data_IF_353634524199
#
_entry.id   IF_353634524199
#
_cell.length_a   1.000
_cell.length_b   1.000
_cell.length_c   1.000
_cell.angle_alpha   90.00
_cell.angle_beta   90.00
_cell.angle_gamma   90.00
#
_symmetry.space_group_name_H-M   'P 1'
#
loop_
_entity.id
_entity.type
_entity.pdbx_description
1 polymer ?
#
# COMPACT_ATOMS: atom_id res chain seq x y z
N UNK A 1 21.77 1.35 -11.46
CA UNK A 1 20.38 0.99 -10.83
C UNK A 1 20.24 0.38 -9.11
N UNK A 2 19.40 0.85 -8.51
CA UNK A 2 18.97 0.01 -6.84
C UNK A 2 18.63 -1.64 -7.49
N UNK A 3 18.64 -2.47 -7.01
CA UNK A 3 17.99 -3.90 -6.81
C UNK A 3 16.93 -4.29 -6.07
N UNK A 4 16.50 -2.95 -5.44
CA UNK A 4 14.97 -3.20 -4.50
C UNK A 4 15.25 -1.96 -3.98
N UNK A 5 14.21 -1.86 -3.41
CA UNK A 5 13.32 -0.45 -2.76
C UNK A 5 12.28 -1.04 -0.94
N UNK A 6 12.90 0.14 0.16
CA UNK A 6 12.02 -0.10 0.89
C UNK A 6 11.34 1.27 0.79
N UNK A 7 10.26 0.99 1.03
CA UNK A 7 8.89 2.23 1.40
C UNK A 7 8.73 2.27 2.73
N UNK A 8 9.45 3.59 3.10
CA UNK A 8 9.32 3.94 4.50
C UNK A 8 7.78 4.96 4.99
N UNK A 9 7.06 4.48 5.79
CA UNK A 9 5.57 5.58 6.15
C UNK A 9 6.11 6.75 6.83
N UNK A 10 5.95 7.60 6.80
CA UNK A 10 5.73 8.56 8.06
C UNK A 10 5.03 8.68 9.09
N UNK A 11 5.34 9.47 10.05
CA UNK A 11 4.74 9.17 11.24
C UNK A 11 2.90 9.88 11.15
N UNK A 12 2.67 10.26 10.04
CA UNK A 12 1.16 10.68 9.61
C UNK A 12 0.34 9.56 8.98
N UNK A 13 1.28 8.82 8.01
CA UNK A 13 0.81 7.36 7.09
C UNK A 13 1.10 6.15 8.30
N UNK A 14 1.56 6.27 9.48
CA UNK A 14 1.49 5.40 10.44
C UNK A 14 1.42 4.27 9.86
N UNK A 15 0.57 2.97 10.51
CA UNK A 15 1.31 1.92 10.26
C UNK A 15 -0.19 1.02 8.81
N UNK A 16 0.21 2.18 7.84
CA UNK A 16 -1.48 2.00 6.61
C UNK A 16 -0.08 0.88 5.84
N UNK A 17 -0.78 0.53 5.43
CA UNK A 17 0.23 -0.97 4.23
C UNK A 17 -0.69 -1.13 2.94
N UNK A 18 -0.51 -0.55 1.92
CA UNK A 18 -1.51 -0.77 0.96
C UNK A 18 -0.22 -1.85 -0.29
N UNK A 19 -1.04 -2.59 -0.65
CA UNK A 19 -0.05 -3.66 -1.95
C UNK A 19 -0.24 -3.28 -3.25
N UNK A 20 0.64 -2.06 -2.97
CA UNK A 20 1.18 -1.27 -3.87
C UNK A 20 1.94 -1.97 -5.41
N UNK A 21 2.05 -1.86 -6.18
CA UNK A 21 2.79 -2.94 -7.35
C UNK A 21 3.97 -1.74 -7.69
N UNK A 22 5.16 -2.37 -7.47
CA UNK A 22 6.67 -1.64 -8.19
C UNK A 22 6.93 -2.89 -8.99
N UNK A 23 8.04 -1.41 -9.58
CA UNK A 23 8.75 -2.54 -11.27
C UNK A 23 9.54 -3.10 -10.77
N UNK A 24 10.33 -2.77 -9.40
CA UNK A 24 11.45 -3.34 -8.79
C UNK A 24 11.21 -4.09 -8.06
N UNK A 25 11.72 -4.98 -6.93
CA UNK A 25 11.52 -5.57 -5.60
C UNK A 25 11.31 -4.61 -4.72
N UNK A 26 10.12 -4.28 -4.01
CA UNK A 26 10.25 -3.29 -3.15
C UNK A 26 8.81 -3.93 -1.93
N UNK A 27 9.40 -3.78 -0.98
CA UNK A 27 8.33 -3.52 0.58
C UNK A 27 8.14 -2.33 1.29
N UNK A 28 6.42 -1.88 1.64
CA UNK A 28 6.00 -1.07 2.72
C UNK A 28 6.50 -1.86 3.85
N UNK A 29 7.51 -0.68 4.59
CA UNK A 29 7.19 -0.92 6.24
C UNK A 29 6.16 -0.12 6.91
N UNK A 30 5.65 -0.38 7.88
CA UNK A 30 5.29 1.08 9.01
C UNK A 30 6.60 1.65 9.86
N UNK A 31 5.85 2.96 9.97
CA UNK A 31 6.58 3.90 10.78
C UNK A 31 7.61 3.39 12.00
N UNK A 32 6.69 2.19 12.33
CA UNK A 32 7.35 1.74 13.95
C UNK A 32 9.13 1.08 13.19
N UNK A 33 8.42 0.29 12.10
CA UNK A 33 9.60 -0.62 11.57
C UNK A 33 10.68 0.33 11.04
N UNK A 34 10.11 0.88 10.47
CA UNK A 34 11.29 2.15 9.84
C UNK A 34 12.26 2.70 11.01
N UNK A 35 11.48 3.28 12.30
CA UNK A 35 12.55 3.53 13.05
C UNK A 35 13.91 1.96 13.51
N UNK A 36 13.04 1.03 13.90
CA UNK A 36 14.58 -0.26 13.86
C UNK A 36 14.76 -0.26 12.47
N UNK A 37 14.57 -0.19 11.51
CA UNK A 37 15.27 -0.24 10.05
C UNK A 37 16.36 0.65 9.60
N UNK A 38 16.02 1.91 10.20
CA UNK A 38 17.32 2.99 10.18
C UNK A 38 18.00 2.79 11.56
N UNK A 39 17.92 2.26 12.15
CA UNK A 39 18.77 1.82 13.68
C UNK A 39 19.68 0.70 13.03
N UNK A 40 18.90 -0.08 12.53
CA UNK A 40 19.75 -1.25 11.70
C UNK A 40 21.10 -0.88 10.89
N UNK A 41 20.62 0.21 9.93
CA UNK A 41 21.13 0.30 8.90
C UNK A 41 22.71 1.48 9.86
N UNK A 42 22.44 2.19 10.50
CA UNK A 42 23.65 2.78 11.33
C UNK A 42 24.38 2.43 12.40
N UNK A 43 23.73 1.04 12.99
CA UNK A 43 24.51 0.73 13.54
C UNK A 43 25.40 -1.02 13.39
N UNK A 44 25.21 -1.17 12.08
CA UNK A 44 25.78 -2.06 11.31
C UNK A 44 26.98 -1.61 10.04
N UNK A 45 28.07 -2.03 10.34
CA UNK A 45 29.10 -1.70 8.94
C UNK A 45 28.48 -2.29 7.55
N UNK A 46 28.36 -3.31 7.67
CA UNK A 46 27.46 -4.21 6.05
C UNK A 46 26.13 -4.18 6.37
N UNK A 47 24.89 -3.86 6.11
CA UNK A 47 23.63 -4.00 6.47
C UNK A 47 23.34 -4.56 5.27
N UNK A 48 22.79 -6.05 5.40
CA UNK A 48 22.63 -6.89 4.10
C UNK A 48 20.78 -6.86 4.74
N UNK A 49 19.87 -6.95 3.93
CA UNK A 49 18.29 -7.37 3.92
C UNK A 49 17.96 -8.08 2.19
N UNK A 50 16.43 -8.93 2.68
CA UNK A 50 16.12 -9.99 1.86
C UNK A 50 14.61 -9.34 1.90
N UNK A 51 14.40 -9.00 0.83
CA UNK A 51 12.56 -9.09 0.29
C UNK A 51 12.18 -10.31 0.04
N UNK A 52 11.38 -10.97 0.44
CA UNK A 52 10.38 -12.66 0.05
C UNK A 52 9.37 -11.97 -0.35
N UNK A 53 8.91 -13.04 -1.25
CA UNK A 53 7.67 -13.01 -2.33
C UNK A 53 6.32 -12.53 -1.25
N UNK A 54 5.61 -11.41 -1.77
CA UNK A 54 4.29 -11.20 -0.86
C UNK A 54 4.04 -12.48 -0.65
N UNK A 55 3.15 -11.99 1.01
CA UNK A 55 2.34 -13.22 1.21
C UNK A 55 0.59 -12.30 1.90
N UNK A 56 -0.07 -12.88 1.79
CA UNK A 56 -1.22 -12.48 2.53
C UNK A 56 -1.30 -12.90 3.95
N UNK A 57 -1.72 -12.29 5.02
CA UNK A 57 -1.75 -12.36 6.46
C UNK A 57 -3.11 -11.91 6.88
N UNK A 58 -3.84 -12.82 7.09
CA UNK A 58 -5.26 -12.69 8.10
C UNK A 58 -5.35 -12.63 9.23
N UNK A 59 -6.46 -12.08 9.27
CA UNK A 59 -6.59 -11.44 10.85
C UNK A 59 -6.07 -10.55 11.62
N UNK A 60 -5.63 -9.81 11.07
CA UNK A 60 -4.64 -8.43 11.16
C UNK A 60 -5.89 -7.18 12.25
N UNK A 61 -5.42 -6.78 13.28
CA UNK A 61 -6.12 -6.13 14.14
C UNK A 61 -5.63 -4.76 13.95
N UNK A 62 -6.11 -3.34 13.90
CA UNK A 62 -7.59 -3.70 13.97
C UNK A 62 -8.10 -3.40 12.62
N UNK A 63 -9.03 -4.04 12.37
CA UNK A 63 -9.72 -4.12 11.09
C UNK A 63 -11.12 -4.32 11.19
N UNK A 64 -12.47 -3.37 10.49
CA UNK A 64 -11.72 -2.40 9.15
C UNK A 64 -11.12 -1.51 9.75
N UNK A 65 -10.84 -0.62 8.96
CA UNK A 65 -10.12 0.82 9.59
C UNK A 65 -10.62 1.59 8.11
N UNK A 66 -11.14 3.08 8.47
CA UNK A 66 -11.24 3.66 7.01
C UNK A 66 -10.15 3.93 6.51
N UNK A 67 -9.69 3.35 5.03
CA UNK A 67 -8.73 4.21 4.82
C UNK A 67 -8.44 5.78 4.55
N UNK A 68 -7.19 6.50 5.01
CA UNK A 68 -6.58 7.52 4.59
C UNK A 68 -7.15 8.02 3.25
N UNK A 69 -7.39 7.86 2.27
CA UNK A 69 -7.87 8.59 1.08
C UNK A 69 -9.30 8.44 1.14
N UNK A 70 -9.93 7.62 1.98
CA UNK A 70 -11.60 7.81 1.78
C UNK A 70 -12.01 9.04 1.86
N UNK A 71 -12.76 9.89 1.21
CA UNK A 71 -13.47 10.97 1.46
C UNK A 71 -14.40 10.71 2.60
N UNK A 72 -14.22 11.99 2.65
CA UNK A 72 -15.27 12.31 4.05
C UNK A 72 -16.28 13.25 3.73
N UNK A 73 -17.37 13.34 4.77
CA UNK A 73 -18.54 14.36 4.73
C UNK A 73 -18.36 15.85 5.53
N UNK A 74 -18.99 16.57 5.56
CA UNK A 74 -20.61 16.66 4.66
C UNK A 74 -20.15 16.33 3.02
N UNK A 75 -21.53 16.40 2.59
CA UNK A 75 -21.49 16.99 1.19
C UNK A 75 -21.57 18.06 0.82
N UNK A 76 -20.62 18.56 -0.32
CA UNK A 76 -20.50 19.93 -0.83
C UNK A 76 -21.56 20.48 -1.24
N UNK A 77 -22.28 19.38 -1.80
CA UNK A 77 -23.66 19.65 -2.91
C UNK A 77 -25.32 19.53 -2.27
N UNK A 78 -25.20 18.61 -1.09
CA UNK A 78 -26.36 18.61 -0.05
C UNK A 78 -25.89 18.40 1.25
N UNK A 79 -25.03 19.44 1.87
CA UNK A 79 -24.78 19.57 3.68
C UNK A 79 -25.97 18.70 4.71
N UNK A 80 -27.34 19.20 3.80
CA UNK A 80 -28.27 18.85 4.84
C UNK A 80 -28.07 16.75 5.47
N UNK A 81 -27.70 16.30 3.80
CA UNK A 81 -27.58 14.97 3.41
C UNK A 81 -26.30 14.34 4.21
N UNK A 82 -26.22 13.56 5.29
CA UNK A 82 -25.34 13.11 5.67
C UNK A 82 -24.61 11.81 4.58
N UNK A 83 -22.99 12.02 4.42
CA UNK A 83 -22.47 11.04 3.68
C UNK A 83 -20.85 11.29 4.31
N UNK A 84 -20.38 9.67 3.68
CA UNK A 84 -20.80 8.77 3.17
C UNK A 84 -22.35 7.93 3.76
N UNK A 85 -22.31 7.00 2.98
CA UNK A 85 -23.85 6.18 3.83
C UNK A 85 -23.42 4.91 4.54
N UNK A 86 -22.22 4.33 3.95
CA UNK A 86 -21.66 3.04 4.60
C UNK A 86 -20.26 2.90 4.32
N UNK A 87 -19.88 2.22 4.76
CA UNK A 87 -18.10 1.69 4.39
C UNK A 87 -17.92 0.12 4.25
N UNK A 88 -17.38 0.05 3.08
CA UNK A 88 -17.51 -1.53 2.69
C UNK A 88 -15.33 -1.54 2.28
N UNK A 89 -15.41 -2.89 2.45
CA UNK A 89 -13.70 -3.06 1.76
C UNK A 89 -13.33 -2.61 0.62
N UNK A 90 -12.46 -1.60 0.44
CA UNK A 90 -11.84 -0.76 -0.57
C UNK A 90 -10.04 -1.03 -1.03
N UNK A 91 -9.38 -1.31 0.31
CA UNK A 91 -8.09 -1.44 0.16
C UNK A 91 -7.62 -2.98 -0.18
N UNK A 92 -6.22 -2.36 -0.99
CA UNK A 92 -5.94 -3.93 -1.60
C UNK A 92 -6.53 -5.23 -1.68
N UNK A 93 -7.33 -4.60 -2.45
CA UNK A 93 -8.83 -6.00 -3.54
C UNK A 93 -8.32 -6.17 -4.64
N UNK A 94 -8.27 -7.45 -4.79
CA UNK A 94 -7.98 -8.41 -5.41
C UNK A 94 -8.97 -8.80 -6.24
N UNK A 95 -9.00 -8.28 -7.94
CA UNK A 95 -9.50 -8.49 -8.75
C UNK A 95 -9.53 -8.50 -10.68
N UNK A 96 -10.28 -9.11 -11.39
CA UNK A 96 -10.25 -9.15 -12.55
C UNK A 96 -9.40 -7.97 -13.15
N UNK A 97 -8.32 -7.68 -14.01
CA UNK A 97 -7.88 -6.88 -14.71
C UNK A 97 -7.46 -6.59 -16.20
N UNK A 98 -7.34 -6.29 -16.66
CA UNK A 98 -7.97 -6.13 -18.35
C UNK A 98 -6.55 -6.23 -18.80
N UNK A 99 -5.47 -6.36 -18.43
CA UNK A 99 -4.36 -6.31 -19.19
C UNK A 99 -4.36 -5.39 -20.71
N UNK A 100 -4.88 -4.31 -20.28
CA UNK A 100 -4.81 -3.02 -21.55
C UNK A 100 -4.04 -2.43 -20.79
N UNK A 101 -3.59 -2.15 -19.73
CA UNK A 101 -2.76 -1.41 -19.12
C UNK A 101 -1.58 -2.04 -17.48
N UNK A 102 -0.60 -1.72 -17.81
CA UNK A 102 0.54 -2.19 -16.53
C UNK A 102 -0.49 -2.01 -15.20
N UNK A 103 0.27 -3.18 -14.33
CA UNK A 103 -0.03 -2.62 -13.04
C UNK A 103 0.19 -1.10 -12.15
N UNK A 104 1.69 -1.01 -12.86
CA UNK A 104 1.91 0.27 -12.19
C UNK A 104 1.33 1.92 -13.11
N UNK A 105 0.55 1.53 -14.21
CA UNK A 105 0.24 2.42 -15.08
C UNK A 105 1.30 2.89 -16.14
N UNK A 106 2.61 2.66 -15.73
CA UNK A 106 3.58 2.78 -16.49
C UNK A 106 3.68 2.07 -18.31
N UNK A 107 4.51 2.63 -18.78
CA UNK A 107 4.59 2.50 -20.13
C UNK A 107 5.80 1.74 -20.43
N UNK A 108 6.83 1.47 -19.69
CA UNK A 108 7.52 0.49 -19.31
C UNK A 108 7.48 -0.56 -18.64
N UNK A 109 6.56 -0.42 -18.02
CA UNK A 109 6.58 -2.16 -17.15
C UNK A 109 5.10 -2.92 -17.87
N UNK A 110 6.05 -3.94 -18.59
CA UNK A 110 5.52 -4.98 -19.80
C UNK A 110 4.38 -6.02 -18.71
N UNK A 111 4.59 -6.24 -17.73
CA UNK A 111 3.69 -7.09 -16.82
C UNK A 111 1.64 -7.04 -17.09
N UNK A 112 1.06 -8.08 -17.72
CA UNK A 112 -0.22 -8.22 -17.94
C UNK A 112 -0.97 -8.89 -17.17
N UNK A 113 -1.41 -9.05 -16.11
CA UNK A 113 -1.67 -10.00 -15.06
C UNK A 113 -3.08 -10.36 -15.59
N UNK A 114 -3.81 -11.43 -15.24
CA UNK A 114 -5.03 -11.46 -15.52
C UNK A 114 -5.86 -11.38 -14.26
N UNK A 115 -5.24 -10.89 -13.09
CA UNK A 115 -5.62 -10.25 -11.70
C UNK A 115 -4.91 -8.87 -10.88
N UNK A 116 -5.57 -8.14 -10.36
CA UNK A 116 -4.49 -7.13 -9.44
C UNK A 116 -5.29 -6.84 -8.32
N UNK A 117 -4.37 -6.02 -7.45
CA UNK A 117 -4.77 -5.72 -6.21
C UNK A 117 -4.73 -3.92 -6.57
N UNK A 118 -5.98 -3.25 -6.17
CA UNK A 118 -6.12 -1.96 -6.39
C UNK A 118 -6.83 -1.24 -4.59
N UNK A 119 -6.70 -0.34 -4.67
CA UNK A 119 -6.85 -0.01 -3.51
C UNK A 119 -7.85 1.60 -4.27
N UNK A 120 -9.38 1.83 -3.49
CA UNK A 120 -10.00 3.07 -3.97
C UNK A 120 -11.19 3.64 -2.93
#
# INVERSE_FOLDING_TARGET
GGVGMVLENTNVTGNDLTADPHVLPATQVSFKDSLALSRYINQTKNPIAHITPSRTVLGTKPAPVMAAFSSKGPSTVAPVILKPDITAPGVSVIAAYTGAVSPTNEQFDARRPLVNAVSG
#
